data_IF_757775309388
#
_entry.id   IF_757775309388
#
_cell.length_a   1.000
_cell.length_b   1.000
_cell.length_c   1.000
_cell.angle_alpha   90.00
_cell.angle_beta   90.00
_cell.angle_gamma   90.00
#
_symmetry.space_group_name_H-M   'P 1'
#
loop_
_entity.id
_entity.type
_entity.pdbx_description
1 polymer ?
#
# COMPACT_ATOMS: atom_id res chain seq x y z
N UNK A 1 53.74 -24.97 -44.59
CA UNK A 1 53.95 -23.96 -45.57
C UNK A 1 53.51 -22.47 -45.25
N UNK A 2 54.25 -21.40 -44.83
CA UNK A 2 53.57 -20.83 -43.20
C UNK A 2 52.97 -19.16 -44.18
N UNK A 3 52.27 -18.95 -43.68
CA UNK A 3 51.29 -17.94 -43.88
C UNK A 3 52.66 -16.51 -44.38
N UNK A 4 53.40 -16.46 -43.65
CA UNK A 4 54.91 -15.50 -44.04
C UNK A 4 55.06 -15.59 -45.45
N UNK A 5 55.29 -17.10 -46.08
CA UNK A 5 55.59 -16.82 -47.49
C UNK A 5 54.67 -16.88 -48.38
N UNK A 6 53.32 -16.64 -48.06
CA UNK A 6 52.28 -16.34 -48.64
C UNK A 6 52.34 -14.84 -48.93
N UNK A 7 52.64 -13.83 -47.41
CA UNK A 7 52.75 -12.62 -47.25
C UNK A 7 53.79 -12.19 -48.16
N UNK A 8 54.80 -13.17 -48.78
CA UNK A 8 56.28 -12.26 -49.43
C UNK A 8 55.92 -12.75 -50.74
N UNK A 9 55.38 -13.96 -51.20
CA UNK A 9 54.89 -14.01 -52.43
C UNK A 9 53.80 -13.50 -53.14
N UNK A 10 52.74 -12.43 -52.11
CA UNK A 10 51.80 -11.38 -52.76
C UNK A 10 52.75 -10.33 -52.63
N UNK A 11 53.97 -9.83 -51.42
CA UNK A 11 54.43 -7.95 -51.65
C UNK A 11 55.45 -8.50 -53.16
N UNK A 12 55.92 -9.38 -53.74
CA UNK A 12 56.72 -9.51 -54.42
C UNK A 12 55.78 -9.54 -55.69
N UNK A 13 54.56 -10.11 -56.11
CA UNK A 13 53.56 -9.42 -57.11
C UNK A 13 53.01 -8.10 -56.96
N UNK A 14 53.09 -7.57 -55.75
CA UNK A 14 52.93 -5.63 -55.62
C UNK A 14 54.28 -5.19 -56.50
N UNK A 15 55.15 -5.30 -56.20
CA UNK A 15 56.44 -5.09 -56.97
C UNK A 15 56.94 -5.10 -58.45
N UNK A 16 55.86 -6.28 -58.95
CA UNK A 16 56.45 -6.42 -59.78
C UNK A 16 55.18 -5.69 -60.97
N UNK A 17 54.44 -5.24 -60.66
CA UNK A 17 53.45 -4.08 -61.65
C UNK A 17 52.62 -4.33 -62.98
N UNK A 18 52.34 -5.86 -62.08
CA UNK A 18 50.85 -6.34 -62.82
C UNK A 18 49.49 -5.64 -62.57
N UNK A 19 49.21 -4.33 -63.10
CA UNK A 19 48.42 -3.69 -62.93
C UNK A 19 46.88 -3.92 -63.13
N UNK A 20 46.74 -5.34 -63.28
CA UNK A 20 44.75 -6.31 -63.97
C UNK A 20 44.35 -6.18 -62.64
N UNK A 21 45.45 -7.24 -61.27
CA UNK A 21 44.86 -8.20 -60.14
C UNK A 21 45.08 -6.57 -59.41
N UNK A 22 45.64 -5.55 -58.89
CA UNK A 22 46.13 -4.36 -57.81
C UNK A 22 44.20 -3.70 -57.84
N UNK A 23 43.66 -3.44 -58.06
CA UNK A 23 42.56 -2.68 -58.51
C UNK A 23 41.18 -3.78 -57.70
N UNK A 24 41.41 -4.72 -58.25
CA UNK A 24 40.68 -5.85 -57.82
C UNK A 24 41.02 -6.53 -55.97
N UNK A 25 41.87 -6.05 -55.90
CA UNK A 25 42.02 -6.42 -54.17
C UNK A 25 42.04 -5.13 -53.57
N UNK A 26 42.79 -4.25 -53.99
CA UNK A 26 42.75 -2.73 -53.28
C UNK A 26 40.76 -2.74 -52.97
N UNK A 27 40.36 -2.55 -53.60
CA UNK A 27 38.74 -2.72 -53.85
C UNK A 27 37.68 -3.51 -52.60
N UNK A 28 38.74 -4.90 -53.39
CA UNK A 28 38.00 -5.89 -51.82
C UNK A 28 38.28 -5.30 -50.14
N UNK A 29 39.64 -5.00 -50.02
CA UNK A 29 39.88 -3.83 -48.67
C UNK A 29 39.54 -2.96 -48.40
N UNK A 30 38.92 -2.43 -49.58
CA UNK A 30 37.67 -0.99 -49.38
C UNK A 30 36.25 -1.22 -48.77
N UNK A 31 36.02 -2.19 -49.33
CA UNK A 31 34.86 -3.14 -49.07
C UNK A 31 34.69 -3.17 -47.93
N UNK A 32 35.82 -4.01 -47.35
CA UNK A 32 35.51 -4.20 -46.02
C UNK A 32 35.46 -3.35 -44.57
N UNK A 33 36.09 -2.23 -44.51
CA UNK A 33 36.18 -1.46 -43.88
C UNK A 33 35.52 -0.36 -44.32
N UNK A 34 33.75 -0.19 -44.59
CA UNK A 34 32.93 0.53 -44.77
C UNK A 34 32.49 1.49 -43.58
N UNK A 35 33.03 2.59 -42.93
CA UNK A 35 32.49 2.56 -41.93
C UNK A 35 30.83 2.64 -41.42
N UNK A 36 30.07 2.01 -40.87
CA UNK A 36 28.74 2.13 -40.46
C UNK A 36 28.58 3.38 -39.51
N UNK A 37 27.93 4.06 -39.92
CA UNK A 37 26.76 5.18 -39.32
C UNK A 37 25.68 5.41 -38.44
N UNK A 38 25.69 5.20 -37.63
CA UNK A 38 24.23 4.93 -37.02
C UNK A 38 23.58 6.31 -36.14
N UNK A 39 22.95 6.78 -36.95
CA UNK A 39 22.13 8.11 -35.39
C UNK A 39 20.85 8.00 -35.05
N UNK A 40 20.47 7.97 -33.43
CA UNK A 40 19.54 7.63 -33.41
C UNK A 40 18.55 9.41 -33.23
N UNK A 41 17.32 9.30 -33.99
CA UNK A 41 16.38 10.62 -33.68
C UNK A 41 15.48 10.35 -32.67
N UNK A 42 15.91 10.73 -31.59
CA UNK A 42 14.82 10.21 -30.13
C UNK A 42 13.60 10.79 -30.18
N UNK A 43 13.56 12.11 -30.76
CA UNK A 43 12.30 12.60 -30.50
C UNK A 43 11.14 12.06 -31.76
N UNK A 44 12.04 11.35 -32.82
CA UNK A 44 10.77 10.53 -34.00
C UNK A 44 10.85 9.11 -34.04
N UNK A 45 11.78 8.64 -32.78
CA UNK A 45 11.87 7.16 -32.84
C UNK A 45 12.36 6.71 -34.15
N UNK A 46 13.49 7.37 -34.72
CA UNK A 46 14.15 6.16 -35.77
C UNK A 46 15.46 6.65 -35.72
N UNK A 47 15.35 5.51 -36.74
CA UNK A 47 17.32 5.08 -36.73
C UNK A 47 17.69 5.36 -38.10
N UNK A 48 18.89 6.44 -38.38
CA UNK A 48 19.01 6.24 -39.24
C UNK A 48 20.25 5.55 -39.52
N UNK A 49 20.64 4.82 -40.74
CA UNK A 49 21.61 3.82 -40.83
C UNK A 49 22.68 4.60 -42.14
N UNK A 50 23.60 4.66 -42.28
CA UNK A 50 24.63 4.90 -43.57
C UNK A 50 25.75 3.88 -43.63
N UNK A 51 25.61 3.27 -44.52
CA UNK A 51 27.05 2.43 -45.20
C UNK A 51 27.01 2.21 -46.10
N UNK A 52 28.57 2.31 -46.91
CA UNK A 52 28.89 1.85 -48.09
C UNK A 52 28.58 0.46 -48.40
N UNK A 53 28.80 -0.48 -47.24
CA UNK A 53 28.78 -1.94 -47.60
C UNK A 53 27.55 -2.44 -47.41
N UNK A 54 26.99 -2.29 -49.02
CA UNK A 54 25.28 -3.35 -49.37
C UNK A 54 25.13 -4.73 -48.35
N UNK A 55 25.70 -5.46 -48.43
CA UNK A 55 25.73 -6.82 -47.29
C UNK A 55 25.17 -6.33 -46.15
N UNK A 56 26.08 -5.58 -45.24
CA UNK A 56 26.05 -5.15 -44.31
C UNK A 56 24.63 -4.56 -43.82
N UNK A 57 24.06 -3.82 -44.78
CA UNK A 57 22.81 -2.99 -45.29
C UNK A 57 21.62 -4.16 -44.94
N UNK A 58 21.87 -4.89 -45.99
CA UNK A 58 21.12 -5.91 -45.66
C UNK A 58 20.58 -7.05 -44.64
N UNK A 59 22.53 -7.44 -43.86
CA UNK A 59 22.02 -7.82 -42.35
C UNK A 59 21.32 -6.62 -41.49
N UNK A 60 21.57 -5.67 -41.35
CA UNK A 60 20.93 -4.44 -40.13
C UNK A 60 19.39 -4.59 -41.12
N UNK A 61 18.64 -5.23 -42.22
CA UNK A 61 17.67 -4.70 -42.09
C UNK A 61 17.13 -6.15 -41.68
N UNK A 62 17.72 -7.05 -41.92
CA UNK A 62 17.04 -8.96 -41.59
C UNK A 62 17.01 -8.70 -40.05
N UNK A 63 17.63 -7.98 -39.29
CA UNK A 63 18.23 -7.78 -37.81
C UNK A 63 16.60 -6.65 -37.54
N UNK A 64 16.26 -5.52 -38.17
CA UNK A 64 15.89 -5.01 -37.96
C UNK A 64 14.43 -5.64 -38.16
N UNK A 65 13.88 -5.75 -39.21
CA UNK A 65 12.89 -7.02 -38.96
C UNK A 65 12.23 -8.10 -37.86
N UNK A 66 13.13 -8.41 -37.20
CA UNK A 66 13.25 -9.48 -36.13
C UNK A 66 13.25 -8.64 -35.17
N UNK A 67 13.46 -7.25 -34.77
CA UNK A 67 13.63 -6.69 -33.69
C UNK A 67 12.39 -5.80 -33.70
N UNK A 68 11.86 -5.70 -34.70
CA UNK A 68 10.33 -5.00 -34.87
C UNK A 68 9.07 -5.81 -34.55
N UNK A 69 9.29 -6.25 -33.44
CA UNK A 69 7.84 -6.63 -33.08
C UNK A 69 6.96 -5.96 -32.27
N UNK A 70 5.72 -6.51 -31.78
CA UNK A 70 4.67 -5.80 -31.23
C UNK A 70 4.93 -6.25 -29.74
N UNK A 71 5.28 -5.22 -28.61
CA UNK A 71 5.45 -5.44 -27.48
C UNK A 71 4.14 -6.26 -26.63
N UNK A 72 4.58 -7.40 -25.97
CA UNK A 72 3.49 -8.02 -25.24
C UNK A 72 3.64 -7.09 -24.31
N UNK A 73 2.05 -7.58 -24.01
CA UNK A 73 1.56 -6.64 -22.53
C UNK A 73 0.86 -7.54 -21.52
N UNK A 74 0.74 -7.35 -20.06
CA UNK A 74 0.77 -8.36 -19.33
C UNK A 74 -0.64 -7.58 -18.20
N UNK A 75 -1.56 -8.45 -18.50
CA UNK A 75 -2.84 -7.85 -17.01
C UNK A 75 -2.64 -8.87 -15.88
N UNK A 76 -2.44 -8.00 -14.83
CA UNK A 76 -2.15 -9.13 -13.44
C UNK A 76 -3.38 -8.26 -12.50
N UNK A 77 -3.72 -9.32 -12.42
CA UNK A 77 -5.05 -9.44 -10.97
C UNK A 77 -3.64 -10.14 -9.96
N UNK A 78 -3.75 -9.60 -8.77
CA UNK A 78 -3.09 -9.48 -7.57
C UNK A 78 -4.46 -10.15 -6.57
N UNK A 79 -4.13 -10.85 -5.43
CA UNK A 79 -5.11 -10.77 -4.30
C UNK A 79 -3.98 -10.81 -3.30
N UNK A 80 -4.33 -9.71 -2.36
CA UNK A 80 -3.40 -9.67 -1.07
C UNK A 80 -4.80 -9.92 0.10
N UNK A 81 -4.61 -11.21 1.02
CA UNK A 81 -5.59 -11.53 1.64
C UNK A 81 -4.76 -10.95 2.94
N UNK A 82 -5.18 -10.32 4.21
CA UNK A 82 -4.36 -10.35 5.60
C UNK A 82 -5.82 -10.79 6.47
N UNK A 83 -5.57 -11.60 7.46
CA UNK A 83 -6.21 -12.43 8.32
C UNK A 83 -5.64 -11.52 9.47
N UNK A 84 -6.12 -10.85 10.54
CA UNK A 84 -5.62 -11.07 11.88
C UNK A 84 -6.51 -12.06 13.08
N UNK A 85 -6.32 -12.87 13.25
CA UNK A 85 -6.98 -13.31 14.89
C UNK A 85 -6.61 -12.62 15.95
N UNK A 86 -7.05 -12.99 17.18
CA UNK A 86 -6.89 -12.54 18.55
C UNK A 86 -7.62 -13.21 19.36
N UNK A 87 -7.37 -14.13 20.08
CA UNK A 87 -7.89 -15.26 21.10
C UNK A 87 -7.46 -14.70 22.29
N UNK A 88 -8.83 -14.28 23.13
CA UNK A 88 -8.12 -13.86 24.55
C UNK A 88 -8.82 -14.09 25.67
N UNK A 89 -8.45 -14.56 26.55
CA UNK A 89 -8.71 -15.50 28.03
C UNK A 89 -8.64 -14.89 29.21
N UNK A 90 -9.24 -13.85 30.15
CA UNK A 90 -8.79 -13.74 31.03
C UNK A 90 -9.57 -13.99 31.94
N UNK A 91 -9.23 -14.51 33.27
CA UNK A 91 -9.58 -15.35 34.69
C UNK A 91 -9.38 -14.44 36.03
N UNK A 92 -9.85 -13.46 36.71
CA UNK A 92 -9.42 -13.14 37.47
C UNK A 92 -10.40 -13.35 38.89
N UNK A 93 -9.84 -13.79 40.00
CA UNK A 93 -10.38 -14.13 41.49
C UNK A 93 -9.64 -12.81 42.36
N UNK A 94 -10.38 -12.08 42.98
CA UNK A 94 -9.77 -11.05 44.24
C UNK A 94 -11.11 -11.67 45.81
N UNK A 95 -10.10 -11.78 46.46
CA UNK A 95 -10.80 -11.65 47.82
C UNK A 95 -10.46 -10.62 48.43
N UNK A 96 -11.35 -10.55 49.43
CA UNK A 96 -10.55 -9.58 51.36
C UNK A 96 -11.66 -9.97 52.13
N UNK A 97 -10.58 -10.72 53.02
CA UNK A 97 -11.09 -11.14 54.50
C UNK A 97 -10.51 -10.14 55.43
N UNK A 98 -11.41 -9.71 56.07
CA UNK A 98 -11.21 -8.56 57.27
C UNK A 98 -11.55 -9.61 58.63
N UNK A 99 -10.46 -9.60 59.85
CA UNK A 99 -10.59 -9.83 60.68
C UNK A 99 -9.93 -8.96 61.86
N UNK A 100 -11.03 -8.44 62.63
CA UNK A 100 -10.62 -7.25 63.04
C UNK A 100 -9.73 -5.98 62.14
N UNK A 101 -8.50 -5.76 63.00
CA UNK A 101 -7.61 -5.16 62.37
C UNK A 101 -6.54 -5.42 61.04
N UNK A 102 -6.75 -6.95 60.91
CA UNK A 102 -5.85 -7.21 60.04
C UNK A 102 -6.81 -7.97 58.83
N UNK A 103 -6.22 -7.52 57.43
CA UNK A 103 -6.83 -7.34 56.28
C UNK A 103 -5.80 -8.16 55.35
N UNK A 104 -6.52 -9.68 54.92
CA UNK A 104 -5.91 -11.02 53.99
C UNK A 104 -6.32 -10.53 52.64
N UNK A 105 -5.77 -9.66 51.24
CA UNK A 105 -6.13 -9.15 50.64
C UNK A 105 -5.18 -10.21 49.12
N UNK A 106 -5.79 -10.79 48.40
CA UNK A 106 -5.44 -11.51 47.01
C UNK A 106 -5.51 -10.44 46.19
N UNK A 107 -4.77 -10.57 44.74
CA UNK A 107 -5.32 -9.53 43.54
C UNK A 107 -4.83 -7.77 43.84
N UNK A 108 -4.54 -7.44 42.29
CA UNK A 108 -3.48 -6.42 42.04
C UNK A 108 -4.64 -5.16 42.11
N UNK A 109 -5.43 -5.30 42.37
CA UNK A 109 -6.92 -3.92 42.64
C UNK A 109 -7.51 -3.98 44.05
N UNK A 110 -7.25 -5.07 44.66
CA UNK A 110 -8.63 -5.25 45.96
C UNK A 110 -8.42 -4.39 47.13
N UNK A 111 -7.41 -3.30 47.11
CA UNK A 111 -7.69 -2.21 47.75
C UNK A 111 -8.44 -1.02 47.53
N UNK A 112 -8.04 -0.40 46.30
CA UNK A 112 -9.70 0.33 45.59
C UNK A 112 -11.17 -0.34 44.81
N UNK A 113 -10.56 -1.03 44.54
CA UNK A 113 -11.72 -2.13 43.49
C UNK A 113 -12.83 -2.53 44.47
N UNK A 114 -12.43 -2.79 46.26
CA UNK A 114 -13.31 -3.45 47.02
C UNK A 114 -14.51 -2.93 47.62
N UNK A 115 -14.92 -1.93 46.98
CA UNK A 115 -14.90 -0.60 48.01
C UNK A 115 -15.90 0.86 47.20
N UNK A 116 -16.08 0.50 45.90
CA UNK A 116 -16.64 1.35 44.78
C UNK A 116 -17.88 0.61 44.62
N UNK A 117 -18.95 1.33 44.32
CA UNK A 117 -20.67 1.07 44.01
C UNK A 117 -20.92 -0.75 43.11
N UNK A 118 -21.22 -1.27 43.00
CA UNK A 118 -22.01 -1.48 41.74
C UNK A 118 -21.69 -1.13 40.58
N UNK A 119 -22.78 0.07 40.98
CA UNK A 119 -22.69 0.94 39.22
C UNK A 119 -21.57 1.44 39.05
N UNK A 120 -20.47 1.95 39.33
CA UNK A 120 -19.18 2.34 39.23
C UNK A 120 -18.63 1.37 38.67
N UNK A 121 -18.84 -0.04 38.54
CA UNK A 121 -18.19 -1.12 37.93
C UNK A 121 -19.08 -1.29 36.95
N UNK A 122 -20.23 -1.51 36.62
CA UNK A 122 -20.91 -1.63 35.58
C UNK A 122 -21.07 -0.43 34.13
N UNK A 123 -20.38 0.38 35.01
CA UNK A 123 -20.86 1.94 34.01
C UNK A 123 -19.28 1.96 33.15
N UNK A 124 -18.09 0.86 33.78
CA UNK A 124 -17.41 0.43 33.10
C UNK A 124 -17.07 -0.32 32.06
N UNK A 125 -17.99 -0.48 31.66
CA UNK A 125 -18.63 -1.50 30.48
C UNK A 125 -17.49 -2.33 30.00
N UNK A 126 -16.63 -3.06 30.29
CA UNK A 126 -15.86 -4.49 29.63
C UNK A 126 -16.87 -5.87 29.63
N UNK A 127 -16.93 -6.13 28.84
CA UNK A 127 -18.13 -7.77 28.80
C UNK A 127 -17.40 -8.68 29.59
N UNK A 128 -17.29 -8.59 30.68
CA UNK A 128 -16.74 -9.82 31.57
C UNK A 128 -18.11 -10.38 32.58
N UNK A 129 -17.70 -11.87 32.30
CA UNK A 129 -19.05 -12.00 33.29
C UNK A 129 -18.11 -11.98 34.64
N UNK A 130 -19.04 -10.82 35.75
CA UNK A 130 -18.79 -10.57 37.08
C UNK A 130 -20.08 -11.03 38.08
N UNK A 131 -19.39 -11.66 38.33
CA UNK A 131 -19.78 -12.37 40.12
C UNK A 131 -19.45 -11.84 41.30
N UNK A 132 -19.89 -10.70 42.13
CA UNK A 132 -19.19 -10.37 43.48
C UNK A 132 -20.49 -11.04 44.66
N UNK A 133 -19.38 -11.07 45.43
CA UNK A 133 -20.14 -11.69 47.20
C UNK A 133 -19.59 -10.47 47.91
N UNK A 134 -20.56 -9.90 48.85
CA UNK A 134 -19.95 -8.69 49.62
C UNK A 134 -21.14 -8.73 51.53
N UNK A 135 -20.34 -9.19 52.29
CA UNK A 135 -20.35 -9.44 53.43
C UNK A 135 -19.29 -8.70 54.61
N UNK A 136 -20.05 -8.37 55.37
CA UNK A 136 -19.16 -7.29 56.49
C UNK A 136 -17.72 -7.80 56.91
N UNK A 137 -17.48 -8.83 56.84
CA UNK A 137 -15.66 -9.22 57.11
C UNK A 137 -15.13 -10.15 55.73
N UNK A 138 -16.25 -10.42 54.42
CA UNK A 138 -15.58 -11.18 53.34
C UNK A 138 -15.87 -10.81 52.27
N UNK A 139 -15.56 -10.58 51.48
CA UNK A 139 -15.80 -10.10 50.12
C UNK A 139 -15.23 -10.92 49.08
N UNK A 140 -15.23 -11.11 47.86
CA UNK A 140 -14.72 -12.03 46.72
C UNK A 140 -15.72 -11.62 45.00
N UNK A 141 -14.75 -11.29 44.13
CA UNK A 141 -15.34 -10.55 43.03
C UNK A 141 -14.54 -12.35 41.89
N UNK A 142 -15.09 -12.36 41.42
CA UNK A 142 -15.13 -13.19 40.04
C UNK A 142 -15.25 -12.69 39.20
N UNK A 143 -14.41 -12.39 37.49
CA UNK A 143 -14.07 -11.74 36.30
C UNK A 143 -13.76 -13.04 35.48
N UNK A 144 -14.70 -12.99 34.07
CA UNK A 144 -14.60 -14.11 32.92
C UNK A 144 -14.76 -13.20 32.14
N UNK A 145 -13.31 -13.43 30.84
CA UNK A 145 -13.40 -12.41 30.01
C UNK A 145 -13.13 -13.69 29.06
N UNK A 146 -13.64 -13.81 27.44
CA UNK A 146 -12.73 -14.51 26.91
C UNK A 146 -13.52 -13.63 25.29
N UNK A 147 -11.83 -13.08 25.08
CA UNK A 147 -12.25 -12.31 23.75
C UNK A 147 -12.03 -12.56 22.40
N UNK A 148 -12.47 -12.84 21.17
CA UNK A 148 -12.81 -13.38 20.35
C UNK A 148 -12.70 -12.13 19.27
N UNK A 149 -11.34 -11.74 18.82
CA UNK A 149 -11.17 -10.67 17.27
C UNK A 149 -10.69 -11.47 16.30
N UNK A 150 -11.78 -10.92 14.50
CA UNK A 150 -11.09 -11.66 13.58
C UNK A 150 -11.52 -10.09 12.74
N UNK A 151 -10.17 -9.92 12.37
CA UNK A 151 -10.13 -8.32 11.16
C UNK A 151 -9.81 -9.61 9.68
N UNK A 152 -10.20 -9.82 8.42
CA UNK A 152 -10.44 -9.95 7.00
C UNK A 152 -10.27 -8.98 6.59
N UNK A 153 -8.98 -8.49 5.81
CA UNK A 153 -8.78 -7.52 4.56
C UNK A 153 -8.85 -8.22 3.34
N UNK A 154 -9.02 -7.82 1.85
CA UNK A 154 -8.72 -8.20 0.92
C UNK A 154 -8.61 -7.05 -0.03
N UNK A 155 -7.39 -6.87 -0.66
CA UNK A 155 -7.13 -6.00 -1.39
C UNK A 155 -6.79 -6.70 -2.85
N UNK A 156 -7.44 -6.29 -4.08
CA UNK A 156 -7.43 -6.48 -5.34
C UNK A 156 -6.94 -5.74 -6.45
N UNK A 157 -5.83 -5.28 -6.46
CA UNK A 157 -5.13 -4.67 -7.26
C UNK A 157 -5.05 -5.36 -8.88
N UNK A 158 -5.15 -4.51 -9.44
CA UNK A 158 -5.27 -5.27 -10.89
C UNK A 158 -4.40 -3.92 -11.62
N UNK A 159 -3.55 -4.06 -12.60
CA UNK A 159 -2.56 -3.65 -13.35
C UNK A 159 -2.27 -4.34 -14.74
N UNK A 160 -2.25 -3.27 -15.67
CA UNK A 160 -1.87 -3.79 -17.23
C UNK A 160 -0.50 -3.03 -17.00
N UNK A 161 0.44 -3.74 -17.66
CA UNK A 161 2.28 -3.17 -18.02
C UNK A 161 2.57 -3.88 -19.23
N UNK A 162 3.62 -3.46 -19.74
CA UNK A 162 4.79 -3.70 -20.92
C UNK A 162 5.14 -4.76 -20.60
N UNK A 163 6.05 -5.51 -21.01
CA UNK A 163 7.60 -6.60 -20.69
C UNK A 163 8.33 -5.90 -20.69
N UNK A 164 8.87 -6.05 -19.12
CA UNK A 164 10.27 -5.48 -18.75
C UNK A 164 10.17 -4.21 -18.11
N UNK A 165 8.74 -3.65 -18.25
CA UNK A 165 8.48 -2.13 -17.61
C UNK A 165 8.42 -2.35 -15.89
N UNK A 166 9.02 -1.37 -15.09
CA UNK A 166 8.47 -1.29 -14.41
C UNK A 166 7.39 -0.33 -13.62
N UNK A 167 6.15 -1.35 -12.91
CA UNK A 167 4.63 -0.70 -12.66
C UNK A 167 4.55 -0.33 -11.01
N UNK A 168 4.31 0.65 -10.59
CA UNK A 168 3.92 1.02 -9.34
C UNK A 168 2.19 0.97 -8.73
N UNK A 169 1.95 0.46 -8.39
CA UNK A 169 0.11 1.25 -7.79
C UNK A 169 0.27 1.72 -6.10
N UNK A 170 0.01 2.15 -5.94
CA UNK A 170 -0.45 2.87 -4.30
C UNK A 170 -1.85 3.04 -4.31
N UNK A 171 -2.40 2.14 -3.03
CA UNK A 171 -3.98 2.46 -2.87
C UNK A 171 -3.92 2.74 -1.21
N UNK A 172 -4.13 4.03 -0.88
CA UNK A 172 -4.33 4.51 0.66
C UNK A 172 -4.55 5.61 0.38
N UNK A 173 -4.27 6.76 1.58
CA UNK A 173 -4.57 7.23 2.07
C UNK A 173 -3.16 8.07 3.14
N UNK A 174 -3.06 9.50 2.44
CA UNK A 174 -1.66 10.05 3.05
C UNK A 174 -2.73 10.98 4.39
N UNK A 175 -2.13 10.25 5.34
CA UNK A 175 -2.31 10.72 6.94
C UNK A 175 -1.67 11.61 7.85
N UNK A 176 -1.64 12.17 8.51
CA UNK A 176 -0.69 12.41 9.36
C UNK A 176 -0.68 12.04 10.94
N UNK A 177 0.26 11.56 11.10
CA UNK A 177 0.40 10.83 12.17
C UNK A 177 1.65 11.30 13.24
N UNK A 178 1.26 11.31 14.54
CA UNK A 178 1.76 12.14 15.64
C UNK A 178 2.93 11.06 15.94
N UNK A 179 4.50 11.86 15.30
CA UNK A 179 5.67 11.56 15.54
C UNK A 179 6.44 11.73 17.13
N UNK A 180 6.00 12.62 17.40
CA UNK A 180 6.74 12.85 18.68
C UNK A 180 5.83 14.40 19.18
N UNK A 181 6.29 14.41 20.11
CA UNK A 181 6.12 16.12 21.08
C UNK A 181 7.12 16.96 21.09
N UNK A 182 6.47 17.99 21.11
CA UNK A 182 7.57 18.91 21.58
C UNK A 182 7.18 20.33 22.52
N UNK A 183 7.81 20.14 23.96
CA UNK A 183 7.63 20.98 24.82
C UNK A 183 7.47 22.24 24.56
N UNK A 184 6.50 23.06 24.48
CA UNK A 184 6.45 24.82 24.29
C UNK A 184 6.27 25.26 25.72
N UNK A 185 7.12 26.28 25.58
CA UNK A 185 6.85 27.19 26.81
C UNK A 185 6.44 28.67 26.60
N UNK A 186 5.41 28.85 26.92
CA UNK A 186 4.87 30.01 26.49
C UNK A 186 4.61 30.84 28.64
N UNK A 187 5.57 32.10 27.90
CA UNK A 187 6.17 32.89 29.02
C UNK A 187 5.56 33.92 28.73
N UNK A 188 4.02 33.90 29.87
CA UNK A 188 3.09 35.13 30.33
C UNK A 188 3.89 36.41 31.15
N UNK A 189 4.12 37.41 30.20
CA UNK A 189 5.01 38.56 30.63
C UNK A 189 3.43 39.11 31.65
N UNK A 190 3.69 39.25 33.36
CA UNK A 190 2.91 40.19 33.90
C UNK A 190 3.09 41.75 33.82
N UNK A 191 2.33 42.50 33.44
CA UNK A 191 2.59 43.79 32.84
C UNK A 191 2.86 44.74 34.12
N UNK A 192 3.08 44.32 35.20
CA UNK A 192 3.70 45.27 36.30
C UNK A 192 4.56 44.04 36.71
N UNK A 193 6.30 44.66 36.57
CA UNK A 193 7.65 44.42 36.63
C UNK A 193 7.85 44.03 37.65
N UNK A 194 7.39 43.17 38.68
CA UNK A 194 7.79 42.64 40.11
C UNK A 194 7.20 41.24 40.10
N UNK A 195 7.62 40.29 40.19
CA UNK A 195 7.39 39.08 40.98
C UNK A 195 6.40 38.06 40.14
N UNK A 196 7.83 37.03 39.69
CA UNK A 196 7.00 35.06 39.17
C UNK A 196 6.42 35.92 37.56
N UNK A 197 7.76 35.36 37.33
CA UNK A 197 6.86 34.49 35.74
C UNK A 197 6.12 33.62 35.48
N UNK A 198 5.05 33.38 35.38
CA UNK A 198 4.03 32.05 35.37
C UNK A 198 5.00 31.77 34.21
N UNK A 199 5.98 30.28 33.70
CA UNK A 199 5.97 29.54 32.56
C UNK A 199 4.44 28.60 32.39
N UNK A 200 3.99 28.44 31.82
CA UNK A 200 2.66 27.66 31.01
C UNK A 200 3.64 26.60 30.23
N UNK A 201 4.01 25.54 30.79
CA UNK A 201 4.55 24.71 29.60
C UNK A 201 3.30 23.57 29.33
N UNK A 202 3.23 23.99 27.89
CA UNK A 202 2.44 22.52 27.10
C UNK A 202 3.00 21.68 26.35
N UNK A 203 2.34 20.47 25.72
CA UNK A 203 2.70 19.81 24.79
C UNK A 203 2.36 20.08 23.70
N UNK A 204 2.85 20.05 22.54
CA UNK A 204 2.73 20.28 21.13
C UNK A 204 2.81 19.22 20.28
N UNK A 205 2.07 18.45 19.87
CA UNK A 205 2.31 17.19 18.83
C UNK A 205 3.09 17.54 17.64
N UNK A 206 4.48 17.12 17.44
CA UNK A 206 5.33 17.20 16.29
C UNK A 206 4.22 15.90 15.25
N UNK A 207 3.57 16.39 14.16
CA UNK A 207 3.26 15.90 12.94
C UNK A 207 4.05 15.24 11.85
N UNK A 208 4.11 14.54 11.25
CA UNK A 208 4.74 13.71 9.60
C UNK A 208 3.47 13.30 9.04
N UNK A 209 3.13 13.59 7.91
CA UNK A 209 2.30 13.14 6.84
C UNK A 209 3.17 11.73 6.35
N UNK A 210 1.91 10.93 6.33
CA UNK A 210 2.91 9.29 6.13
C UNK A 210 1.73 8.65 5.37
N UNK A 211 2.30 7.95 4.24
CA UNK A 211 1.59 7.12 3.46
C UNK A 211 1.24 5.63 3.97
N UNK A 212 -0.53 5.44 4.33
CA UNK A 212 -0.90 4.22 4.65
C UNK A 212 -1.57 3.51 3.70
N UNK A 213 -1.30 2.48 3.71
CA UNK A 213 -1.85 1.57 2.59
C UNK A 213 -1.41 0.35 1.69
N UNK A 214 -1.93 -0.19 0.68
CA UNK A 214 -1.13 -1.32 0.17
C UNK A 214 -0.31 -0.57 -0.98
N UNK A 215 1.20 -0.75 -1.19
CA UNK A 215 2.20 -0.56 -1.90
C UNK A 215 2.38 -1.55 -3.05
N UNK A 216 2.00 -2.08 -4.15
CA UNK A 216 1.99 -2.60 -5.38
C UNK A 216 3.38 -2.35 -6.17
N UNK A 217 4.54 -3.11 -6.29
CA UNK A 217 5.84 -2.80 -7.04
C UNK A 217 5.90 -3.46 -7.83
N UNK A 218 6.08 -3.64 -9.26
CA UNK A 218 6.27 -5.38 -9.76
C UNK A 218 6.85 -4.86 -11.29
N UNK A 219 7.86 -6.08 -12.06
CA UNK A 219 8.43 -5.98 -13.23
C UNK A 219 8.64 -7.40 -13.88
N UNK A 220 7.33 -7.28 -15.10
CA UNK A 220 7.02 -8.97 -15.50
C UNK A 220 8.31 -8.75 -16.48
N UNK A 221 8.51 -10.30 -16.47
CA UNK A 221 9.30 -10.73 -17.73
C UNK A 221 8.90 -12.00 -18.39
N UNK A 222 8.05 -11.62 -19.98
CA UNK A 222 7.55 -13.10 -20.60
C UNK A 222 8.34 -13.57 -21.24
N UNK A 223 8.48 -14.88 -20.88
CA UNK A 223 9.75 -15.21 -21.61
C UNK A 223 8.89 -16.43 -22.80
N UNK A 224 9.80 -16.95 -23.63
CA UNK A 224 9.40 -17.85 -24.98
C UNK A 224 8.25 -18.72 -24.69
N UNK A 225 8.20 -19.47 -23.75
CA UNK A 225 7.78 -20.14 -23.50
C UNK A 225 6.05 -20.10 -22.90
N UNK A 226 5.45 -18.71 -22.67
CA UNK A 226 4.20 -18.01 -22.36
C UNK A 226 4.57 -18.15 -20.58
N UNK A 227 5.56 -18.38 -19.97
CA UNK A 227 5.44 -18.07 -18.60
C UNK A 227 5.97 -16.42 -18.35
N UNK A 228 6.14 -16.31 -17.21
CA UNK A 228 6.26 -14.30 -16.69
C UNK A 228 6.95 -14.67 -15.64
N UNK A 229 7.85 -14.46 -15.85
CA UNK A 229 8.86 -14.26 -14.34
C UNK A 229 8.65 -12.97 -14.10
N UNK A 230 7.73 -12.98 -12.96
CA UNK A 230 7.34 -11.52 -11.82
C UNK A 230 8.39 -11.28 -10.86
N UNK A 231 9.08 -9.81 -11.04
CA UNK A 231 9.16 -9.59 -9.53
C UNK A 231 8.52 -8.47 -8.77
N UNK A 232 8.18 -8.92 -7.62
CA UNK A 232 7.33 -8.22 -7.33
C UNK A 232 7.49 -7.78 -5.55
N UNK A 233 7.44 -6.63 -5.16
CA UNK A 233 7.37 -5.33 -3.95
C UNK A 233 6.36 -5.25 -3.70
N UNK A 234 5.67 -5.90 -2.83
CA UNK A 234 4.62 -5.30 -2.06
C UNK A 234 4.23 -5.31 -0.43
N UNK A 235 4.33 -3.63 -0.02
CA UNK A 235 3.88 -3.66 1.01
C UNK A 235 2.60 -2.74 2.02
N UNK A 236 2.08 -3.57 2.37
CA UNK A 236 1.12 -3.23 3.43
C UNK A 236 1.36 -2.81 4.94
N UNK A 237 0.71 -0.89 4.82
CA UNK A 237 1.14 -0.78 5.61
C UNK A 237 0.07 -0.15 6.34
N UNK A 238 -0.42 0.00 7.53
CA UNK A 238 -1.78 0.35 8.87
C UNK A 238 -0.96 1.06 9.87
N UNK A 239 -2.19 1.80 10.68
CA UNK A 239 -1.79 1.61 12.07
C UNK A 239 -2.10 0.72 12.95
N UNK A 240 -0.93 0.83 13.98
CA UNK A 240 -1.51 0.10 14.70
C UNK A 240 -2.44 0.20 15.94
N UNK A 241 -3.07 -0.77 16.20
CA UNK A 241 -4.10 -0.17 17.41
C UNK A 241 -4.05 -0.20 18.33
N UNK A 242 -1.96 -0.44 18.56
CA UNK A 242 -1.57 0.10 20.07
C UNK A 242 -0.54 1.30 19.91
N UNK A 243 -0.41 2.48 20.40
CA UNK A 243 0.40 3.49 20.30
C UNK A 243 1.38 2.97 20.99
N UNK A 244 2.29 3.85 21.04
CA UNK A 244 4.19 3.73 21.88
C UNK A 244 3.58 4.96 22.53
N UNK A 245 4.05 4.76 23.84
CA UNK A 245 4.28 6.05 24.88
C UNK A 245 5.91 6.39 25.15
N UNK A 246 5.78 7.56 24.62
CA UNK A 246 7.86 8.26 24.65
C UNK A 246 7.62 9.00 26.07
N UNK A 247 8.58 8.95 27.10
CA UNK A 247 8.43 10.56 27.95
C UNK A 247 8.98 11.38 27.54
N UNK A 248 8.40 12.37 27.85
CA UNK A 248 8.53 13.87 27.48
C UNK A 248 8.99 14.68 28.11
N UNK A 249 10.04 15.45 28.05
CA UNK A 249 10.25 16.17 29.41
C UNK A 249 9.39 17.96 29.53
N UNK A 250 8.65 17.84 30.36
CA UNK A 250 8.82 19.23 30.70
C UNK A 250 9.10 20.03 31.54
N UNK A 251 9.65 20.75 31.42
CA UNK A 251 10.64 21.73 32.51
C UNK A 251 11.51 20.73 33.21
N UNK A 252 10.96 19.82 34.56
CA UNK A 252 11.31 19.30 35.26
C UNK A 252 10.99 17.42 35.43
N UNK A 253 9.98 17.47 34.72
CA UNK A 253 8.98 16.38 34.77
C UNK A 253 9.22 15.86 33.61
N UNK A 254 9.02 14.24 33.57
CA UNK A 254 9.12 13.78 32.45
C UNK A 254 7.75 12.69 31.92
N UNK A 255 6.80 13.53 31.27
CA UNK A 255 5.63 13.12 31.54
C UNK A 255 4.94 11.64 29.94
N UNK A 256 4.76 11.01 30.45
CA UNK A 256 4.33 9.66 28.86
C UNK A 256 3.40 10.41 28.06
N UNK A 257 3.62 11.08 26.59
CA UNK A 257 2.96 11.26 25.79
C UNK A 257 2.56 10.25 24.37
N UNK A 258 1.24 9.61 24.11
CA UNK A 258 1.39 8.62 23.18
C UNK A 258 1.39 8.74 21.78
N UNK A 259 2.30 7.99 20.68
CA UNK A 259 2.44 8.76 19.55
C UNK A 259 2.23 7.37 18.85
N UNK A 260 1.65 7.97 16.98
CA UNK A 260 0.91 6.44 16.60
C UNK A 260 1.99 5.62 16.08
N UNK A 261 1.82 4.63 15.98
CA UNK A 261 3.03 3.47 15.47
C UNK A 261 2.44 3.02 14.09
N UNK A 262 3.35 2.86 13.01
CA UNK A 262 3.10 2.74 11.78
C UNK A 262 3.16 1.01 11.66
N UNK A 263 2.96 0.03 11.38
CA UNK A 263 2.71 -1.22 11.40
C UNK A 263 2.60 -1.09 9.25
N UNK A 264 4.24 -1.98 8.85
CA UNK A 264 3.93 -2.57 7.85
C UNK A 264 4.73 -4.15 7.51
N UNK A 265 3.91 -4.73 6.57
CA UNK A 265 4.20 -6.13 6.00
C UNK A 265 4.07 -5.89 4.94
N UNK A 266 5.98 -6.45 4.64
CA UNK A 266 6.27 -6.61 3.11
C UNK A 266 7.11 -7.74 2.85
N UNK A 267 6.62 -7.98 1.59
CA UNK A 267 7.06 -9.09 0.62
C UNK A 267 7.99 -8.56 -0.41
N UNK A 268 9.28 -9.45 -0.97
CA UNK A 268 10.03 -9.18 -1.47
C UNK A 268 10.51 -10.49 -2.16
N UNK A 269 9.65 -10.45 -4.09
CA UNK A 269 10.04 -12.30 -4.39
C UNK A 269 10.44 -11.97 -5.84
N UNK A 270 11.15 -13.07 -6.52
CA UNK A 270 10.55 -13.31 -8.28
C UNK A 270 9.99 -14.59 -8.04
N UNK A 271 8.52 -14.64 -8.93
CA UNK A 271 7.72 -15.85 -9.19
C UNK A 271 7.54 -15.95 -10.65
N UNK A 272 7.72 -17.40 -10.72
CA UNK A 272 7.66 -17.47 -12.23
C UNK A 272 5.56 -18.64 -12.29
N UNK A 273 5.31 -17.81 -13.21
CA UNK A 273 3.82 -17.98 -13.72
C UNK A 273 3.43 -18.87 -15.00
N UNK A 274 2.54 -19.32 -14.98
CA UNK A 274 2.08 -19.76 -16.53
C UNK A 274 0.98 -18.82 -17.12
N UNK A 275 0.40 -18.50 -18.12
CA UNK A 275 -0.49 -17.78 -18.58
C UNK A 275 -1.93 -17.81 -17.83
N UNK A 276 -2.62 -17.40 -17.42
CA UNK A 276 -3.89 -17.57 -16.54
C UNK A 276 -3.71 -18.07 -15.50
N UNK A 277 -2.48 -18.47 -14.99
CA UNK A 277 -2.98 -19.52 -13.85
C UNK A 277 -2.34 -18.76 -12.45
N UNK A 278 -3.34 -18.91 -11.85
CA UNK A 278 -3.01 -18.07 -10.20
C UNK A 278 -1.85 -18.88 -9.39
N UNK A 279 -1.24 -18.12 -9.14
CA UNK A 279 0.06 -18.92 -7.63
C UNK A 279 -0.22 -18.45 -6.78
N UNK A 280 0.28 -18.90 -5.49
CA UNK A 280 0.50 -18.11 -4.74
C UNK A 280 1.79 -17.59 -4.16
N UNK A 281 2.12 -16.72 -4.33
CA UNK A 281 3.32 -16.06 -4.30
C UNK A 281 3.99 -16.17 -3.19
N UNK A 282 3.18 -16.30 -2.24
CA UNK A 282 3.72 -16.35 -0.46
C UNK A 282 2.95 -15.98 0.59
N UNK A 283 2.86 -16.39 1.62
CA UNK A 283 2.65 -15.98 2.47
C UNK A 283 3.21 -15.69 4.29
N UNK A 284 3.16 -14.69 5.10
CA UNK A 284 3.42 -14.83 6.19
C UNK A 284 2.56 -14.58 7.05
N UNK A 285 2.42 -16.20 7.87
CA UNK A 285 1.65 -16.56 9.16
C UNK A 285 2.58 -16.21 10.24
N UNK A 286 2.20 -15.18 11.02
CA UNK A 286 2.45 -15.28 12.51
C UNK A 286 1.76 -15.48 13.41
N UNK A 287 2.44 -16.77 14.53
CA UNK A 287 1.76 -16.70 15.74
C UNK A 287 2.54 -16.07 16.76
N UNK A 288 1.88 -15.71 17.81
CA UNK A 288 2.27 -15.00 19.52
C UNK A 288 1.11 -15.62 20.16
N UNK A 289 1.75 -16.08 21.13
CA UNK A 289 1.34 -17.02 22.02
C UNK A 289 1.55 -15.89 23.27
N UNK A 290 1.12 -15.31 24.33
CA UNK A 290 1.62 -14.96 25.92
C UNK A 290 0.51 -15.71 26.93
N UNK A 291 1.10 -16.12 27.94
CA UNK A 291 0.62 -16.76 28.88
C UNK A 291 1.20 -15.99 30.24
N UNK A 292 0.17 -15.70 31.17
CA UNK A 292 0.21 -15.13 32.21
C UNK A 292 -0.56 -15.79 33.22
N UNK A 293 0.32 -16.42 34.32
CA UNK A 293 -0.30 -16.78 35.32
C UNK A 293 0.24 -16.26 36.97
N UNK A 294 -0.46 -15.61 37.55
CA UNK A 294 -0.24 -15.41 39.17
C UNK A 294 -1.34 -15.97 40.23
N UNK A 295 -0.44 -16.35 41.05
CA UNK A 295 -1.13 -17.21 41.82
C UNK A 295 -0.93 -17.07 43.50
N UNK A 296 -1.71 -17.80 44.52
CA UNK A 296 -1.19 -17.40 45.55
C UNK A 296 -0.39 -18.95 46.33
N UNK A 297 0.71 -18.54 46.25
CA UNK A 297 1.50 -19.58 47.19
C UNK A 297 0.79 -21.13 47.51
N UNK A 298 0.95 -22.28 47.41
CA UNK A 298 0.40 -22.90 48.48
C UNK A 298 -0.87 -23.30 47.60
N UNK A 299 -1.86 -22.25 47.96
CA UNK A 299 -3.59 -22.55 47.41
C UNK A 299 -3.56 -22.52 45.98
N UNK A 300 -3.03 -22.03 45.11
CA UNK A 300 -3.02 -21.83 43.69
C UNK A 300 -2.54 -23.23 43.39
N UNK A 301 -2.31 -24.34 43.70
CA UNK A 301 -1.60 -25.60 43.61
C UNK A 301 -2.84 -26.64 43.76
N UNK A 302 -3.28 -26.19 44.21
CA UNK A 302 -4.80 -27.11 44.99
C UNK A 302 -5.48 -27.86 43.62
N UNK A 303 -4.97 -28.98 43.28
CA UNK A 303 -5.98 -29.53 42.64
C UNK A 303 -7.81 -29.09 42.32
N UNK A 304 -8.64 -28.79 42.00
CA UNK A 304 -9.56 -28.40 41.61
C UNK A 304 -9.98 -27.16 42.15
N UNK A 305 -9.54 -26.81 43.35
CA UNK A 305 -10.00 -25.37 44.11
C UNK A 305 -8.65 -24.35 43.46
N UNK A 306 -7.85 -24.65 43.07
CA UNK A 306 -6.74 -23.64 42.75
C UNK A 306 -6.81 -22.60 41.66
N UNK A 307 -8.34 -22.81 40.88
CA UNK A 307 -8.36 -21.83 39.98
C UNK A 307 -9.20 -20.50 40.76
N UNK A 308 -9.74 -20.72 41.62
CA UNK A 308 -9.88 -19.59 42.73
C UNK A 308 -8.78 -19.17 43.52
N UNK A 309 -7.81 -19.34 43.29
CA UNK A 309 -6.38 -18.69 43.92
C UNK A 309 -5.44 -18.05 42.85
N UNK A 310 -5.74 -18.03 41.59
CA UNK A 310 -4.71 -17.78 40.31
C UNK A 310 -5.84 -17.07 39.38
N UNK A 311 -5.00 -16.31 39.05
CA UNK A 311 -5.48 -15.11 37.85
C UNK A 311 -4.74 -15.53 36.25
N UNK A 312 -5.42 -16.31 35.31
CA UNK A 312 -4.99 -16.76 34.51
C UNK A 312 -5.23 -15.70 33.14
N UNK A 313 -3.99 -14.94 32.06
CA UNK A 313 -4.32 -14.14 31.08
C UNK A 313 -3.58 -14.66 30.31
N UNK A 314 -4.27 -15.49 29.11
CA UNK A 314 -3.53 -15.99 28.16
C UNK A 314 -4.08 -14.93 26.46
N UNK A 315 -3.36 -14.85 26.00
CA UNK A 315 -3.36 -14.01 24.38
C UNK A 315 -2.72 -15.08 23.29
N UNK A 316 -3.08 -15.53 22.47
CA UNK A 316 -3.03 -16.35 21.49
C UNK A 316 -3.81 -14.94 19.85
N UNK A 317 -2.34 -14.43 19.74
CA UNK A 317 -2.72 -13.46 17.91
C UNK A 317 -2.23 -14.25 16.93
N UNK A 318 -2.85 -14.90 15.76
CA UNK A 318 -2.29 -15.08 14.60
C UNK A 318 -2.87 -14.19 13.49
N UNK A 319 -1.38 -13.85 12.90
CA UNK A 319 -2.06 -12.85 11.59
C UNK A 319 -1.39 -13.72 10.60
N UNK A 320 -1.92 -14.03 9.57
CA UNK A 320 -1.86 -14.19 7.96
C UNK A 320 -1.83 -13.31 6.79
N UNK A 321 -1.07 -13.05 6.20
CA UNK A 321 -0.77 -12.44 5.03
C UNK A 321 -0.71 -13.49 4.19
N UNK A 322 -1.49 -13.97 2.32
CA UNK A 322 -1.64 -14.77 1.95
C UNK A 322 -1.88 -13.60 0.23
N UNK A 323 -0.92 -13.74 -0.49
CA UNK A 323 -0.09 -13.06 -1.49
C UNK A 323 -0.79 -14.01 -3.07
N UNK A 324 -1.51 -13.71 -3.39
CA UNK A 324 -2.23 -14.68 -5.01
C UNK A 324 -2.05 -13.76 -6.12
N UNK A 325 -1.05 -13.96 -7.04
CA UNK A 325 -0.93 -13.60 -8.34
C UNK A 325 -1.49 -14.69 -9.42
N UNK A 326 -2.26 -13.89 -10.65
CA UNK A 326 -3.02 -14.54 -11.66
C UNK A 326 -2.48 -13.44 -12.94
N UNK A 327 -1.19 -13.68 -13.85
CA UNK A 327 -1.24 -13.18 -15.13
C UNK A 327 -1.84 -13.56 -16.24
N UNK A 328 -2.09 -12.68 -16.75
CA UNK A 328 -2.79 -12.83 -18.49
C UNK A 328 -1.73 -12.29 -19.61
N UNK A 329 -1.23 -12.51 -20.43
CA UNK A 329 -0.29 -12.45 -21.37
C UNK A 329 -1.47 -11.68 -22.23
N UNK A 330 -1.23 -10.98 -23.03
CA UNK A 330 -1.96 -10.11 -23.95
C UNK A 330 -0.62 -9.75 -25.45
N UNK A 331 -0.36 -10.05 -26.50
CA UNK A 331 0.12 -10.22 -27.88
C UNK A 331 0.14 -9.21 -28.18
N UNK A 332 -0.94 -8.12 -28.44
CA UNK A 332 -1.79 -7.70 -29.48
C UNK A 332 -2.25 -6.44 -28.48
N UNK A 333 -2.65 -5.14 -28.79
CA UNK A 333 -2.74 -3.93 -28.45
C UNK A 333 -4.58 -4.03 -27.99
N UNK A 334 -4.79 -5.16 -29.43
CA UNK A 334 -6.19 -5.05 -29.62
C UNK A 334 -7.18 -6.24 -29.08
N UNK A 335 -6.08 -6.91 -28.68
CA UNK A 335 -6.76 -8.03 -27.33
C UNK A 335 -6.04 -7.53 -25.91
N UNK A 336 -5.16 -7.22 -25.67
CA UNK A 336 -5.10 -6.39 -24.43
C UNK A 336 -6.35 -5.43 -24.14
N UNK A 337 -6.97 -4.47 -25.03
CA UNK A 337 -8.09 -3.96 -25.13
C UNK A 337 -9.08 -4.73 -24.59
N UNK A 338 -9.59 -5.98 -25.51
CA UNK A 338 -10.56 -6.99 -24.97
C UNK A 338 -10.58 -7.44 -23.84
N UNK A 339 -9.54 -8.06 -23.62
CA UNK A 339 -9.27 -8.76 -22.01
C UNK A 339 -9.23 -7.39 -20.74
N UNK A 340 -8.94 -6.53 -20.66
CA UNK A 340 -9.15 -5.42 -20.32
C UNK A 340 -10.92 -5.11 -20.30
N UNK A 341 -11.36 -4.67 -21.49
CA UNK A 341 -12.92 -4.86 -21.33
C UNK A 341 -12.98 -6.12 -20.52
N UNK A 342 -13.17 -6.99 -20.69
CA UNK A 342 -14.14 -8.74 -20.33
C UNK A 342 -13.64 -8.33 -18.81
N UNK A 343 -12.26 -8.12 -18.09
CA UNK A 343 -11.95 -8.41 -16.53
C UNK A 343 -13.21 -6.93 -16.15
N UNK A 344 -13.10 -5.50 -16.70
CA UNK A 344 -14.03 -4.74 -16.57
C UNK A 344 -15.49 -4.79 -16.17
N UNK A 345 -15.67 -5.40 -17.08
CA UNK A 345 -17.14 -6.01 -17.36
C UNK A 345 -17.87 -7.26 -16.20
N UNK A 346 -16.68 -8.15 -15.98
CA UNK A 346 -16.78 -8.99 -15.09
C UNK A 346 -16.54 -8.93 -13.74
N UNK A 347 -15.66 -7.55 -13.48
CA UNK A 347 -15.18 -7.40 -11.72
C UNK A 347 -15.86 -5.50 -10.92
N UNK A 348 -16.12 -5.34 -12.40
CA UNK A 348 -16.40 -3.60 -11.36
C UNK A 348 -18.01 -3.68 -11.78
N UNK A 349 -18.27 -2.71 -10.26
CA UNK A 349 -19.75 -2.62 -10.36
C UNK A 349 -19.91 -1.50 -10.64
N UNK A 350 -19.14 -0.17 -11.08
CA UNK A 350 -18.98 0.92 -11.59
C UNK A 350 -20.73 0.87 -12.54
N UNK A 351 -21.41 1.67 -12.71
CA UNK A 351 -22.46 1.59 -13.11
C UNK A 351 -22.25 2.00 -14.60
N UNK A 352 -21.22 2.41 -15.54
CA UNK A 352 -20.26 3.06 -16.75
C UNK A 352 -18.92 1.82 -16.95
N UNK A 353 -19.06 0.93 -15.73
CA UNK A 353 -17.73 -0.25 -16.34
C UNK A 353 -17.92 -0.94 -18.34
N UNK A 354 -19.28 -0.46 -18.19
CA UNK A 354 -19.62 -1.24 -19.96
C UNK A 354 -19.18 -0.35 -20.84
N UNK A 355 -18.94 0.67 -20.52
CA UNK A 355 -18.47 2.21 -21.44
C UNK A 355 -17.50 2.61 -21.15
N UNK A 356 -16.60 2.49 -20.13
CA UNK A 356 -15.39 3.03 -19.84
C UNK A 356 -14.48 2.81 -21.07
N UNK A 357 -14.53 2.10 -21.65
CA UNK A 357 -13.66 2.27 -22.94
C UNK A 357 -14.02 3.20 -23.97
N UNK A 358 -15.64 3.67 -23.78
CA UNK A 358 -15.62 4.94 -24.76
C UNK A 358 -15.49 6.27 -23.91
N UNK A 359 -14.57 6.91 -24.02
CA UNK A 359 -14.27 8.24 -23.38
C UNK A 359 -15.20 9.24 -23.77
N UNK A 360 -16.76 9.31 -23.62
CA UNK A 360 -17.70 9.67 -24.08
C UNK A 360 -17.64 11.32 -24.02
N UNK A 361 -16.46 11.80 -24.51
CA UNK A 361 -16.58 13.18 -24.60
C UNK A 361 -17.29 14.00 -25.68
N UNK A 362 -18.01 12.67 -26.81
CA UNK A 362 -18.62 13.04 -28.16
C UNK A 362 -19.58 12.64 -28.14
N UNK A 363 -20.13 11.75 -26.96
CA UNK A 363 -21.16 10.69 -27.38
C UNK A 363 -22.74 11.62 -26.77
N UNK A 364 -23.38 12.33 -27.60
CA UNK A 364 -24.65 12.70 -27.28
C UNK A 364 -25.77 11.49 -27.40
N UNK A 365 -25.37 10.10 -26.17
CA UNK A 365 -26.37 8.95 -26.13
C UNK A 365 -26.86 9.43 -24.89
N UNK A 366 -26.65 10.06 -24.03
CA UNK A 366 -26.88 10.03 -22.58
C UNK A 366 -28.62 10.75 -22.84
N UNK A 367 -29.36 10.28 -23.41
CA UNK A 367 -30.74 10.56 -22.86
C UNK A 367 -31.27 10.20 -21.24
N UNK A 368 -30.66 10.77 -20.39
CA UNK A 368 -30.45 10.79 -19.18
C UNK A 368 -30.37 12.12 -17.97
N UNK A 369 -31.35 12.83 -18.72
CA UNK A 369 -32.16 13.91 -18.14
C UNK A 369 -33.38 13.23 -17.86
N UNK A 370 -33.13 12.61 -16.13
CA UNK A 370 -34.23 12.36 -15.46
C UNK A 370 -34.33 13.81 -15.14
N UNK A 371 -35.64 14.36 -15.20
CA UNK A 371 -36.32 15.92 -15.55
C UNK A 371 -35.60 16.51 -14.26
N UNK A 372 -35.02 17.68 -14.31
CA UNK A 372 -35.10 18.83 -13.61
C UNK A 372 -36.15 19.74 -14.31
N UNK A 373 -36.95 19.52 -13.06
CA UNK A 373 -38.39 20.47 -13.17
C UNK A 373 -37.87 21.69 -12.84
N UNK A 374 -37.72 22.28 -13.86
CA UNK A 374 -36.94 24.05 -13.44
C UNK A 374 -37.95 24.19 -12.02
N UNK A 375 -37.36 24.40 -10.57
CA UNK A 375 -38.35 24.94 -10.06
C UNK A 375 -38.50 26.44 -10.59
N UNK A 376 -40.01 27.06 -10.37
CA UNK A 376 -40.21 28.05 -11.07
C UNK A 376 -39.17 29.11 -10.57
N UNK A 377 -38.53 30.31 -12.12
CA UNK A 377 -37.91 31.21 -11.14
C UNK A 377 -38.61 32.08 -10.66
N UNK A 378 -38.31 32.33 -9.07
CA UNK A 378 -38.29 33.08 -8.58
C UNK A 378 -39.80 34.44 -8.19
N UNK A 379 -40.94 34.25 -7.49
CA UNK A 379 -42.20 34.98 -7.33
C UNK A 379 -41.65 36.70 -7.83
N UNK A 380 -42.08 36.69 -8.84
CA UNK A 380 -41.82 38.29 -9.85
C UNK A 380 -43.15 39.01 -8.45
N UNK A 381 -41.76 39.86 -8.07
CA UNK A 381 -42.91 41.32 -7.78
C UNK A 381 -43.53 42.46 -9.04
N UNK A 382 -44.67 42.61 -8.80
CA UNK A 382 -45.68 42.82 -10.06
C UNK A 382 -45.85 44.59 -9.87
N UNK A 383 -44.23 45.14 -9.28
CA UNK A 383 -44.34 46.74 -9.29
C UNK A 383 -43.16 47.00 -9.83
N UNK A 384 -42.34 46.79 -10.48
CA UNK A 384 -40.89 47.24 -10.61
C UNK A 384 -40.69 47.26 -12.43
N UNK A 385 -41.43 46.78 -12.83
CA UNK A 385 -41.32 46.65 -14.35
C UNK A 385 -42.05 46.81 -15.14
N UNK A 386 -43.08 47.95 -14.92
CA UNK A 386 -44.00 49.28 -15.20
C UNK A 386 -43.50 50.46 -16.08
N UNK A 387 -41.84 50.70 -15.81
CA UNK A 387 -41.37 51.78 -15.94
C UNK A 387 -40.66 51.44 -17.23
N UNK A 388 -39.90 50.25 -17.30
CA UNK A 388 -39.09 50.11 -18.72
C UNK A 388 -39.78 50.06 -19.89
N UNK A 389 -40.59 49.59 -20.35
CA UNK A 389 -41.64 49.55 -21.58
C UNK A 389 -41.80 51.11 -22.36
N UNK A 390 -41.03 51.94 -21.88
CA UNK A 390 -41.25 53.53 -22.78
C UNK A 390 -40.23 53.70 -23.63
N UNK A 391 -38.95 52.76 -23.26
CA UNK A 391 -37.71 53.24 -24.77
C UNK A 391 -37.30 52.14 -25.83
N UNK A 392 -37.40 52.58 -27.26
CA UNK A 392 -36.20 51.76 -27.82
C UNK A 392 -37.30 51.15 -28.75
N UNK A 393 -38.53 51.47 -29.65
CA UNK A 393 -38.54 50.88 -30.72
C UNK A 393 -37.96 52.13 -32.27
N UNK A 394 -37.06 52.23 -32.37
CA UNK A 394 -36.16 52.66 -32.82
C UNK A 394 -36.45 52.26 -34.29
N UNK A 395 -36.50 52.56 -35.51
CA UNK A 395 -37.01 52.31 -36.74
C UNK A 395 -35.71 52.06 -37.62
N UNK A 396 -34.93 51.38 -38.32
CA UNK A 396 -34.38 51.29 -39.68
C UNK A 396 -34.35 50.07 -40.77
N UNK A 397 -35.33 50.58 -41.50
CA UNK A 397 -35.33 50.14 -43.18
C UNK A 397 -33.78 50.77 -44.01
N UNK A 398 -33.11 50.07 -44.14
CA UNK A 398 -32.63 50.02 -45.56
C UNK A 398 -31.51 49.22 -45.59
#
# INVERSE_FOLDING_TARGET
MTELQKRNSDLQNILAGDAGQSDAMLNRALVHQAPIYVSVIKRQNRVLVRTRDRAAMDDIRNLYHKLDVESSMLLMEVKILSIDLSDGFDSLFDFKIKAGDVAITQGTNATNALGQSLETVASAFNPALLATMVSKNFEARLQLLEQENRVTELATPVLMTTNQEVSRVFIGEERPIVSGYEASTAAAANANGLGNVIVNSFLVPQTEVRNIGTTLLLTPNINADRTVSIRVLIEQSGLAAVKATIPVSIGDQLVPADIDVVQAKTFSGTVVAGDGTAIAVGGLIEERAADGESKVPILGDIPGLGFFFKDQGNLRSRTELVVIIRPYITSTPSEAAQTSREFLWQNSQHPNAPDASNMDIYSNHDRRHKGYQLEQPYKEYPAQDSMDAFHGKGDSKK
#
